data_IF_744593687978
#
_entry.id   IF_744593687978
#
_cell.length_a   1.000
_cell.length_b   1.000
_cell.length_c   1.000
_cell.angle_alpha   90.00
_cell.angle_beta   90.00
_cell.angle_gamma   90.00
#
_symmetry.space_group_name_H-M   'P 1'
#
loop_
_entity.id
_entity.type
_entity.pdbx_description
1 polymer ?
#
# COMPACT_ATOMS: atom_id res chain seq x y z
N UNK A 1 11.76 1.19 -26.94
CA UNK A 1 12.19 1.92 -25.89
C UNK A 1 13.70 2.82 -26.31
N UNK A 2 13.35 4.15 -26.41
CA UNK A 2 15.00 4.73 -26.63
C UNK A 2 15.72 5.22 -25.51
N UNK A 3 16.83 5.10 -25.75
CA UNK A 3 18.34 5.23 -24.70
C UNK A 3 18.17 6.58 -23.91
N UNK A 4 17.40 6.93 -23.85
CA UNK A 4 17.35 8.56 -22.88
C UNK A 4 17.69 8.23 -21.40
N UNK A 5 18.55 9.46 -21.10
CA UNK A 5 18.36 9.70 -19.18
C UNK A 5 17.46 8.93 -18.77
N UNK A 6 16.24 9.49 -18.50
CA UNK A 6 14.97 8.95 -18.10
C UNK A 6 14.65 7.49 -18.28
N UNK A 7 14.81 6.32 -19.52
CA UNK A 7 14.51 5.59 -20.07
C UNK A 7 15.37 5.23 -19.17
N UNK A 8 16.58 5.03 -19.20
CA UNK A 8 17.76 3.92 -18.25
C UNK A 8 17.48 4.33 -16.53
N UNK A 9 17.03 5.33 -16.15
CA UNK A 9 16.92 5.64 -14.35
C UNK A 9 15.43 4.84 -14.59
N UNK A 10 14.31 5.08 -15.04
CA UNK A 10 13.44 4.11 -15.10
C UNK A 10 13.52 2.62 -14.77
N UNK A 11 14.90 2.29 -15.74
CA UNK A 11 14.72 0.75 -15.90
C UNK A 11 15.79 0.26 -14.44
N UNK A 12 16.88 1.65 -14.24
CA UNK A 12 17.41 0.61 -12.86
C UNK A 12 16.73 0.92 -11.79
N UNK A 13 15.53 2.09 -11.61
CA UNK A 13 14.62 2.00 -10.41
C UNK A 13 13.72 0.41 -10.48
N UNK A 14 13.45 0.41 -11.45
CA UNK A 14 12.80 -1.01 -11.82
C UNK A 14 13.44 -2.20 -11.22
N UNK A 15 14.70 -2.45 -11.60
CA UNK A 15 15.28 -3.54 -10.52
C UNK A 15 15.46 -3.02 -9.70
N UNK A 16 15.48 -2.30 -8.70
CA UNK A 16 15.56 -2.02 -7.36
C UNK A 16 14.57 -2.41 -6.37
N UNK A 17 13.30 -2.19 -7.44
CA UNK A 17 11.83 -2.42 -6.48
C UNK A 17 11.73 -3.89 -7.16
N UNK A 18 12.20 -4.36 -8.32
CA UNK A 18 12.11 -5.77 -8.39
C UNK A 18 12.72 -6.82 -7.31
N UNK A 19 14.18 -6.29 -6.81
CA UNK A 19 15.00 -6.68 -5.93
C UNK A 19 14.14 -6.61 -4.49
N UNK A 20 13.91 -5.34 -4.63
CA UNK A 20 13.51 -5.47 -2.86
C UNK A 20 11.89 -6.10 -2.80
N UNK A 21 11.26 -6.76 -3.07
CA UNK A 21 10.00 -7.47 -3.22
C UNK A 21 10.05 -8.85 -3.52
N UNK A 22 11.50 -9.25 -3.87
CA UNK A 22 11.92 -10.48 -4.22
C UNK A 22 12.32 -10.71 -2.41
N UNK A 23 13.43 -9.50 -1.87
CA UNK A 23 13.59 -10.14 -0.68
C UNK A 23 12.46 -10.03 0.49
N UNK A 24 11.06 -9.21 0.36
CA UNK A 24 9.92 -9.37 1.33
C UNK A 24 9.30 -10.54 0.69
N UNK A 25 9.40 -11.30 -0.38
CA UNK A 25 8.55 -12.34 -0.57
C UNK A 25 9.42 -13.46 0.33
N UNK A 26 10.29 -13.75 0.02
CA UNK A 26 11.29 -14.72 0.16
C UNK A 26 11.58 -14.38 1.60
N UNK A 27 11.88 -13.54 2.46
CA UNK A 27 11.54 -13.48 3.93
C UNK A 27 10.00 -14.06 4.37
N UNK A 28 8.65 -13.59 3.89
CA UNK A 28 7.56 -14.09 4.10
C UNK A 28 7.59 -15.50 3.83
N UNK A 29 8.05 -16.20 2.76
CA UNK A 29 7.88 -17.64 2.41
C UNK A 29 8.49 -18.29 3.55
N UNK A 30 10.16 -17.54 4.20
CA UNK A 30 10.47 -18.37 5.19
C UNK A 30 9.87 -18.32 6.76
N UNK A 31 9.19 -17.19 6.78
CA UNK A 31 8.35 -17.52 8.01
C UNK A 31 7.19 -18.14 7.66
N UNK A 32 6.35 -18.18 6.53
CA UNK A 32 5.13 -19.32 6.28
C UNK A 32 5.50 -20.66 6.55
N UNK A 33 7.22 -21.06 6.30
CA UNK A 33 7.57 -22.70 6.51
C UNK A 33 7.70 -22.77 7.88
N UNK A 34 8.31 -21.97 8.46
CA UNK A 34 8.34 -21.68 10.17
C UNK A 34 7.48 -21.86 11.26
N UNK A 35 5.81 -21.32 10.03
CA UNK A 35 4.94 -21.65 10.89
C UNK A 35 4.39 -20.30 11.74
N UNK A 36 5.43 -19.34 11.69
CA UNK A 36 5.49 -18.11 12.60
C UNK A 36 5.21 -16.91 11.91
N UNK A 37 4.66 -16.77 10.26
CA UNK A 37 3.81 -15.72 10.08
C UNK A 37 1.96 -16.00 10.52
N UNK A 38 1.63 -14.51 10.27
CA UNK A 38 0.66 -14.18 10.51
C UNK A 38 -0.68 -14.19 9.43
N UNK A 39 -0.05 -13.94 8.35
CA UNK A 39 -0.78 -14.17 7.07
C UNK A 39 -2.09 -13.28 7.00
N UNK A 40 -2.28 -12.45 8.16
CA UNK A 40 -3.23 -11.39 7.94
C UNK A 40 -3.23 -10.28 7.12
N UNK A 41 -1.90 -9.81 6.03
CA UNK A 41 -2.07 -9.03 4.97
C UNK A 41 -1.74 -9.74 3.67
N UNK A 42 -2.18 -8.65 2.99
CA UNK A 42 -2.44 -8.89 1.77
C UNK A 42 -0.97 -9.69 0.67
N UNK A 43 0.19 -9.84 1.12
CA UNK A 43 1.03 -10.70 0.88
C UNK A 43 0.59 -12.01 1.27
N UNK A 44 0.61 -11.91 2.58
CA UNK A 44 0.36 -13.48 3.32
C UNK A 44 -0.91 -14.43 2.54
N UNK A 45 -1.97 -13.81 2.51
CA UNK A 45 -3.26 -14.11 1.44
C UNK A 45 -2.80 -14.38 0.49
N UNK A 46 -2.20 -13.45 -0.46
CA UNK A 46 -1.62 -14.42 -1.57
C UNK A 46 -0.93 -15.37 -1.65
N UNK A 47 -0.06 -15.60 -0.51
CA UNK A 47 0.89 -16.75 -0.77
C UNK A 47 0.34 -17.86 -0.41
N UNK A 48 -0.07 -17.72 0.41
CA UNK A 48 -1.35 -18.61 0.92
C UNK A 48 -2.15 -19.53 0.29
N UNK A 49 -2.92 -18.29 -0.61
CA UNK A 49 -3.83 -18.94 -1.48
C UNK A 49 -3.13 -19.62 -2.80
N UNK A 50 -2.20 -19.17 -2.99
CA UNK A 50 -1.33 -19.72 -4.11
C UNK A 50 -0.91 -20.88 -4.36
N UNK A 51 -0.42 -21.00 -2.61
CA UNK A 51 0.05 -22.29 -2.28
C UNK A 51 -1.03 -23.25 -2.61
N UNK A 52 -2.18 -23.11 -2.02
CA UNK A 52 -3.74 -23.95 -1.87
C UNK A 52 -4.08 -24.35 -3.59
N UNK A 53 -3.75 -23.46 -4.54
CA UNK A 53 -4.08 -23.88 -5.90
C UNK A 53 -3.13 -24.61 -6.31
N UNK A 54 -1.85 -24.88 -6.00
CA UNK A 54 -1.11 -25.46 -6.29
C UNK A 54 -1.16 -27.01 -5.82
N UNK A 55 -1.49 -27.18 -4.31
CA UNK A 55 -1.81 -28.50 -3.76
C UNK A 55 -3.31 -28.89 -4.43
N UNK A 56 -3.97 -28.33 -5.44
CA UNK A 56 -5.33 -28.75 -5.98
C UNK A 56 -4.79 -29.22 -7.40
N UNK A 57 -3.69 -28.73 -8.20
CA UNK A 57 -3.02 -29.34 -9.02
C UNK A 57 -3.39 -27.99 -10.22
N UNK A 58 -3.57 -26.82 -9.66
CA UNK A 58 -3.51 -25.42 -10.01
C UNK A 58 -2.16 -25.14 -10.71
N UNK A 59 -1.34 -24.68 -11.68
CA UNK A 59 -0.47 -23.83 -11.69
C UNK A 59 -0.08 -22.63 -10.96
N UNK A 60 -1.35 -22.39 -10.59
CA UNK A 60 -1.00 -21.20 -9.59
C UNK A 60 0.22 -19.79 -9.82
N UNK A 61 0.36 -19.07 -9.26
CA UNK A 61 1.25 -17.42 -9.70
C UNK A 61 2.36 -17.80 -9.34
N UNK A 62 3.45 -17.38 -10.78
CA UNK A 62 4.73 -17.44 -10.71
C UNK A 62 5.40 -16.57 -9.67
N UNK A 63 6.19 -16.48 -9.40
CA UNK A 63 7.07 -15.69 -8.44
C UNK A 63 7.15 -14.63 -8.95
N UNK A 64 7.26 -14.21 -10.74
CA UNK A 64 7.48 -12.88 -11.70
C UNK A 64 5.89 -12.24 -11.30
N UNK A 65 4.75 -13.28 -11.64
CA UNK A 65 3.74 -12.60 -10.94
C UNK A 65 2.85 -11.80 -9.85
N UNK A 66 3.45 -12.48 -8.24
CA UNK A 66 3.18 -12.19 -7.13
C UNK A 66 3.91 -10.88 -7.13
N UNK A 67 5.35 -10.52 -7.93
CA UNK A 67 5.69 -9.76 -7.71
C UNK A 67 5.46 -8.28 -8.22
N UNK A 68 4.56 -8.61 -9.90
CA UNK A 68 3.82 -7.66 -10.54
C UNK A 68 2.81 -7.48 -9.83
N UNK A 69 1.83 -8.07 -8.90
CA UNK A 69 0.61 -7.82 -8.60
C UNK A 69 1.45 -6.96 -6.89
N UNK A 70 1.89 -7.23 -6.57
CA UNK A 70 2.82 -6.45 -5.11
C UNK A 70 2.78 -5.04 -5.96
N UNK A 71 3.52 -5.16 -7.02
CA UNK A 71 3.81 -3.58 -7.42
C UNK A 71 2.73 -2.75 -7.61
N UNK A 72 1.29 -3.58 -8.77
CA UNK A 72 0.43 -2.81 -8.91
C UNK A 72 -0.54 -2.41 -7.67
N UNK A 73 -0.86 -3.05 -6.51
CA UNK A 73 -1.19 -3.09 -5.33
C UNK A 73 -0.48 -1.49 -4.87
N UNK A 74 0.47 -1.77 -4.83
CA UNK A 74 1.52 -0.51 -4.11
C UNK A 74 1.40 0.66 -4.69
N UNK A 75 1.80 0.76 -6.35
CA UNK A 75 1.88 1.76 -6.99
C UNK A 75 0.23 2.76 -7.38
N UNK A 76 -0.63 1.77 -7.03
CA UNK A 76 -2.32 2.12 -7.23
C UNK A 76 -2.50 2.51 -5.91
N UNK A 77 -2.62 1.80 -4.60
CA UNK A 77 -2.92 2.88 -3.82
C UNK A 77 -1.97 4.26 -3.24
N UNK A 78 -0.46 4.54 -3.36
CA UNK A 78 0.68 5.11 -3.22
C UNK A 78 0.33 6.84 -3.70
N UNK A 79 0.40 6.56 -4.95
CA UNK A 79 -0.03 7.67 -6.60
C UNK A 79 -1.12 7.94 -6.08
N UNK A 80 -1.83 7.88 -5.94
CA UNK A 80 -3.50 8.52 -6.09
C UNK A 80 -3.92 8.73 -4.43
N UNK A 81 -3.57 8.10 -3.57
CA UNK A 81 -3.37 8.87 -1.96
C UNK A 81 -2.57 9.82 -2.06
N UNK A 82 -1.12 9.81 -2.16
CA UNK A 82 -0.46 10.98 -2.03
C UNK A 82 -0.71 11.85 -2.63
N UNK A 83 -1.53 12.22 -3.90
CA UNK A 83 -1.78 13.19 -4.95
C UNK A 83 -3.00 13.66 -3.94
N UNK A 84 -3.49 13.14 -3.43
CA UNK A 84 -4.91 13.36 -3.04
C UNK A 84 -4.68 14.21 -1.67
N UNK A 85 -3.75 13.50 -0.98
CA UNK A 85 -3.25 14.59 0.17
C UNK A 85 -3.01 15.62 0.28
N UNK A 86 -1.65 15.79 -0.90
CA UNK A 86 -1.28 17.52 -1.60
C UNK A 86 -2.30 17.85 -1.72
N UNK A 87 -3.29 17.56 -2.58
CA UNK A 87 -4.45 18.94 -3.06
C UNK A 87 -4.92 19.02 -2.09
N UNK A 88 -5.32 18.13 -0.72
CA UNK A 88 -6.09 18.46 0.23
C UNK A 88 -5.42 19.86 1.09
N UNK A 89 -3.58 19.56 1.62
CA UNK A 89 -3.06 20.03 2.05
C UNK A 89 -2.99 21.83 1.07
N UNK A 90 -2.87 21.69 -0.07
CA UNK A 90 -3.37 23.03 -0.93
C UNK A 90 -4.33 23.74 -0.64
N UNK A 91 -5.50 23.07 -0.56
CA UNK A 91 -6.64 23.48 -0.47
C UNK A 91 -6.97 23.94 0.96
N UNK A 92 -6.76 23.11 1.87
CA UNK A 92 -7.14 23.60 3.46
C UNK A 92 -6.01 24.98 3.36
N UNK A 93 -4.66 25.16 3.26
CA UNK A 93 -3.87 26.67 3.08
C UNK A 93 -4.12 27.51 2.46
N UNK A 94 -5.41 27.03 1.41
CA UNK A 94 -6.26 28.27 0.84
C UNK A 94 -7.08 28.78 1.69
N UNK A 95 -7.68 28.45 1.84
CA UNK A 95 -9.25 28.24 2.69
C UNK A 95 -9.40 28.21 4.50
N UNK A 96 -8.53 28.85 4.68
CA UNK A 96 -7.83 28.33 6.50
C UNK A 96 -9.77 28.79 7.17
N UNK A 97 -10.78 29.32 6.85
CA UNK A 97 -12.02 28.50 7.11
C UNK A 97 -12.43 27.25 7.37
N UNK A 98 -12.20 26.68 6.26
CA UNK A 98 -12.65 25.35 6.47
C UNK A 98 -11.60 24.48 7.05
N UNK A 99 -10.27 24.94 6.96
CA UNK A 99 -8.80 24.40 8.23
C UNK A 99 -9.75 24.31 9.40
N UNK A 100 -9.72 25.43 9.43
CA UNK A 100 -10.57 25.79 11.56
C UNK A 100 -11.33 24.91 11.38
N UNK A 101 -12.82 24.38 10.38
CA UNK A 101 -13.48 23.82 10.94
C UNK A 101 -13.26 22.61 11.18
N UNK A 102 -12.91 22.54 9.88
CA UNK A 102 -12.29 20.50 10.13
C UNK A 102 -10.99 20.07 10.99
N UNK A 103 -10.36 20.94 11.86
CA UNK A 103 -9.79 21.17 13.00
C UNK A 103 -10.85 21.23 14.10
N UNK A 104 -11.91 21.62 14.44
CA UNK A 104 -12.70 22.15 15.22
C UNK A 104 -13.92 20.77 15.52
N UNK A 105 -13.94 20.49 14.13
CA UNK A 105 -14.63 18.92 14.14
C UNK A 105 -14.50 17.76 14.87
N UNK A 106 -12.97 17.69 14.30
CA UNK A 106 -11.98 16.25 14.73
C UNK A 106 -11.50 16.74 16.48
N UNK A 107 -11.52 18.22 16.90
CA UNK A 107 -11.33 18.26 18.20
C UNK A 107 -13.13 18.08 19.34
N UNK A 108 -13.96 18.34 18.94
CA UNK A 108 -15.68 17.92 18.79
C UNK A 108 -15.44 16.56 19.13
N UNK A 109 -15.51 15.86 18.06
CA UNK A 109 -15.54 13.83 18.20
C UNK A 109 -14.58 13.63 18.89
N UNK A 110 -13.46 13.66 18.66
CA UNK A 110 -11.96 12.85 18.93
C UNK A 110 -11.38 13.43 20.21
N UNK A 111 -11.56 14.59 20.96
CA UNK A 111 -11.02 15.57 21.98
C UNK A 111 -9.48 15.44 20.98
N UNK A 112 -8.96 15.10 22.62
CA UNK A 112 -7.17 15.36 22.23
C UNK A 112 -6.70 13.73 21.66
N UNK A 113 -7.79 12.52 21.40
CA UNK A 113 -7.63 11.61 21.58
C UNK A 113 -6.76 10.99 20.11
N UNK A 114 -6.06 9.83 19.62
CA UNK A 114 -5.81 9.56 18.62
C UNK A 114 -7.34 9.56 17.83
N UNK A 115 -7.54 9.97 16.41
CA UNK A 115 -8.96 9.39 15.87
C UNK A 115 -8.37 7.66 15.55
N UNK A 116 -10.18 6.96 15.66
CA UNK A 116 -9.84 5.94 15.41
C UNK A 116 -11.21 5.90 14.39
N UNK A 117 -11.27 4.15 13.89
CA UNK A 117 -12.01 4.16 12.64
C UNK A 117 -13.58 4.66 13.20
N UNK A 118 -14.33 4.05 14.53
CA UNK A 118 -15.41 4.64 14.89
C UNK A 118 -15.66 5.83 15.03
N UNK A 119 -14.58 6.74 15.23
CA UNK A 119 -14.75 8.33 15.38
C UNK A 119 -15.14 8.62 13.86
N UNK A 120 -14.71 7.82 12.83
CA UNK A 120 -14.78 8.80 11.34
C UNK A 120 -16.37 8.39 11.11
N UNK A 121 -17.24 7.86 11.27
CA UNK A 121 -18.86 8.02 11.23
C UNK A 121 -19.50 9.20 11.54
N UNK A 122 -18.20 9.95 12.85
CA UNK A 122 -18.89 11.28 13.31
C UNK A 122 -18.36 12.45 13.10
N UNK A 123 -17.29 12.29 11.78
CA UNK A 123 -17.06 13.37 11.24
C UNK A 123 -18.01 13.76 10.23
N UNK A 124 -18.03 14.84 10.16
CA UNK A 124 -19.47 15.58 8.96
C UNK A 124 -18.92 16.58 8.04
N UNK A 125 -17.52 16.97 7.79
CA UNK A 125 -17.06 18.35 7.11
C UNK A 125 -16.33 17.70 6.16
#
# INVERSE_FOLDING_TARGET
>A
FLPTKENKRQKELNRKVISLLNNIIEKREKEMQLGIAKNDDLLGILLESNKSHREHGDKGMTRKEVIEECKLFYFAGQETTSVLLTWTMVLLSMYPSWQMHAREEVLQVCGKNIPSFDSLSHLKT
#
